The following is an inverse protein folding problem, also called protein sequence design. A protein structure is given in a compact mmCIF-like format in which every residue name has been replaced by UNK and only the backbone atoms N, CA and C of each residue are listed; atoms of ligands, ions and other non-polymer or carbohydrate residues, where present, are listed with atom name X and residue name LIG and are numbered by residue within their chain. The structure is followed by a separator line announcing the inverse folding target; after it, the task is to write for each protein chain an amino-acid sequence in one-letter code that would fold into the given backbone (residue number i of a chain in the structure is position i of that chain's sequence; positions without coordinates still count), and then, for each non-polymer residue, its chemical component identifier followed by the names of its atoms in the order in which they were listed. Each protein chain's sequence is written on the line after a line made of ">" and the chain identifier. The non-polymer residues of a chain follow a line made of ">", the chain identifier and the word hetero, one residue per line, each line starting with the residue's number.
data_IF_687638482970
#
_entry.id   IF_687638482970
#
_cell.length_a   1.000
_cell.length_b   1.000
_cell.length_c   1.000
_cell.angle_alpha   90.00
_cell.angle_beta   90.00
_cell.angle_gamma   90.00
#
_symmetry.space_group_name_H-M   'P 1'
#
loop_
_entity.id
_entity.type
_entity.pdbx_description
1 polymer ?
#
# COMPACT_ATOMS: atom_id res chain seq x y z
N UNK A 1 9.69 74.13 34.49
CA UNK A 1 8.11 73.51 34.48
C UNK A 1 8.96 72.45 32.64
N UNK A 2 7.94 71.74 33.03
CA UNK A 2 7.56 71.05 33.08
C UNK A 2 7.53 69.61 32.72
N UNK A 3 7.78 68.18 33.34
CA UNK A 3 8.50 66.88 33.52
C UNK A 3 7.47 66.20 32.37
N UNK A 4 7.43 65.62 31.34
CA UNK A 4 7.01 64.38 30.83
C UNK A 4 7.72 63.34 30.86
N UNK A 5 6.55 62.18 31.77
CA UNK A 5 7.09 61.33 31.83
C UNK A 5 7.07 59.76 30.68
N UNK A 6 8.05 59.35 30.65
CA UNK A 6 8.15 58.61 29.44
C UNK A 6 7.70 56.91 30.11
N UNK A 7 6.44 56.39 29.48
CA UNK A 7 5.82 55.03 29.53
C UNK A 7 6.47 54.41 28.78
N UNK A 8 7.31 53.69 29.49
CA UNK A 8 7.47 51.65 28.95
C UNK A 8 6.89 51.00 28.88
N UNK A 9 6.38 50.89 27.37
CA UNK A 9 5.57 49.68 27.36
C UNK A 9 5.95 48.50 26.84
N UNK A 10 6.02 46.99 28.07
CA UNK A 10 6.13 46.32 28.19
C UNK A 10 5.39 45.24 27.13
N UNK A 11 6.60 44.73 25.96
CA UNK A 11 5.88 43.98 24.54
C UNK A 11 5.92 42.51 25.29
N UNK A 12 5.33 42.11 26.23
CA UNK A 12 5.34 40.88 26.21
C UNK A 12 5.48 40.03 25.07
N UNK A 13 6.25 39.09 25.01
CA UNK A 13 6.11 38.03 23.53
C UNK A 13 5.17 36.99 24.07
N UNK A 14 4.42 36.65 23.52
CA UNK A 14 3.22 35.51 23.99
C UNK A 14 4.20 34.18 23.04
N UNK A 15 4.79 33.62 23.64
CA UNK A 15 5.32 32.04 23.04
C UNK A 15 3.74 31.36 22.85
N UNK A 16 3.32 31.25 21.82
CA UNK A 16 2.39 30.54 21.88
C UNK A 16 2.97 28.65 21.89
N UNK A 17 2.53 28.14 23.24
CA UNK A 17 2.73 26.85 23.68
C UNK A 17 1.77 26.08 22.84
N UNK A 18 2.60 25.49 21.68
CA UNK A 18 2.07 24.72 20.83
C UNK A 18 1.89 23.60 21.68
N UNK A 19 0.38 23.31 21.90
CA UNK A 19 -0.33 22.21 22.72
C UNK A 19 0.13 20.79 22.23
N UNK A 20 1.23 20.08 21.98
CA UNK A 20 1.34 19.12 21.51
C UNK A 20 -0.12 18.05 22.40
N UNK A 21 -0.68 17.75 21.59
CA UNK A 21 -2.23 16.73 22.52
C UNK A 21 -1.07 15.45 22.14
N UNK A 22 -0.76 14.38 22.71
CA UNK A 22 -0.66 12.98 23.06
C UNK A 22 -1.06 12.68 22.23
N UNK A 23 -0.48 12.21 21.17
CA UNK A 23 -0.56 11.62 20.01
C UNK A 23 -0.12 9.38 20.33
N UNK A 24 -1.33 8.81 20.21
CA UNK A 24 -0.59 7.56 20.21
C UNK A 24 -0.16 7.29 18.90
N UNK A 25 1.02 7.46 18.91
CA UNK A 25 1.83 6.55 17.98
C UNK A 25 1.89 5.02 17.59
N UNK A 26 1.64 4.40 18.18
CA UNK A 26 1.41 2.87 18.21
C UNK A 26 0.01 2.82 17.95
N UNK A 27 -0.91 4.16 18.08
CA UNK A 27 -2.24 3.02 17.48
C UNK A 27 -2.46 2.51 16.09
N UNK A 28 -3.12 1.56 16.30
CA UNK A 28 -4.36 0.95 14.81
C UNK A 28 -4.78 1.08 14.33
N UNK A 29 -5.94 1.09 13.31
CA UNK A 29 -7.00 1.14 12.95
C UNK A 29 -7.44 -0.05 12.52
N UNK A 30 -8.60 -0.33 12.36
CA UNK A 30 -9.08 -0.71 11.23
C UNK A 30 -9.25 -0.58 9.58
N UNK A 31 -8.80 -1.16 8.75
CA UNK A 31 -9.12 -1.59 7.26
C UNK A 31 -10.26 -0.40 6.76
N UNK A 32 -11.02 -0.92 7.78
CA UNK A 32 -12.87 0.03 7.50
C UNK A 32 -12.18 1.72 7.49
N UNK A 33 -12.02 1.60 8.65
CA UNK A 33 -11.52 2.84 9.42
C UNK A 33 -10.39 3.57 8.47
N UNK A 34 -9.41 2.83 7.88
CA UNK A 34 -8.27 3.79 7.05
C UNK A 34 -8.81 3.53 5.63
N UNK A 35 -9.90 3.39 5.43
CA UNK A 35 -10.78 3.26 3.62
C UNK A 35 -12.42 4.10 3.24
N UNK A 36 -12.94 3.77 4.49
CA UNK A 36 -14.19 4.08 4.33
C UNK A 36 -14.56 5.61 3.83
N UNK A 37 -13.53 6.54 4.18
CA UNK A 37 -13.88 8.05 4.25
C UNK A 37 -13.16 8.36 2.63
N UNK A 38 -12.42 7.54 2.23
CA UNK A 38 -11.43 8.21 1.25
C UNK A 38 -12.25 7.68 -0.10
N UNK A 39 -12.32 8.48 -0.67
CA UNK A 39 -13.45 8.13 -2.69
C UNK A 39 -11.72 7.17 -3.16
N UNK A 40 -10.72 7.55 -2.85
CA UNK A 40 -9.76 6.93 -4.17
C UNK A 40 -8.74 6.82 -3.30
N UNK A 41 -8.05 5.69 -3.07
CA UNK A 41 -6.72 5.43 -2.64
C UNK A 41 -5.86 4.75 -2.98
N UNK A 42 -6.21 4.45 -4.93
CA UNK A 42 -5.64 4.21 -5.38
C UNK A 42 -5.19 2.09 -5.63
N UNK A 43 -4.35 1.52 -5.68
CA UNK A 43 -3.58 0.30 -5.17
C UNK A 43 -3.46 0.75 -3.55
N UNK A 44 -3.88 -0.86 -3.25
CA UNK A 44 -3.53 -0.78 -1.48
C UNK A 44 -2.83 -1.74 -1.38
N UNK A 45 -1.79 -2.17 -0.57
CA UNK A 45 -1.53 -3.08 0.23
C UNK A 45 -0.97 -3.30 1.87
N UNK A 46 -1.67 -4.43 2.22
CA UNK A 46 -1.52 -4.46 3.58
C UNK A 46 -0.86 -5.97 3.93
N UNK A 47 0.37 -5.56 4.75
CA UNK A 47 1.11 -6.70 5.02
C UNK A 47 1.08 -6.62 6.68
N UNK A 48 1.03 -7.72 7.61
CA UNK A 48 0.99 -8.18 8.76
C UNK A 48 0.74 -9.63 9.48
N UNK A 49 0.68 -9.65 10.50
CA UNK A 49 0.63 -10.80 11.38
C UNK A 49 -1.05 -10.42 11.78
N UNK A 50 -1.83 -12.35 11.81
CA UNK A 50 -2.78 -12.23 12.48
C UNK A 50 -3.13 -11.84 14.54
N UNK A 51 -4.32 -11.76 14.94
CA UNK A 51 -4.06 -10.80 16.52
C UNK A 51 -3.60 -12.38 17.20
N UNK A 52 -3.83 -13.67 16.25
CA UNK A 52 -3.31 -14.96 17.35
C UNK A 52 -1.83 -15.09 17.38
N UNK A 53 -1.49 -14.49 16.01
CA UNK A 53 -0.04 -14.30 16.15
C UNK A 53 0.93 -15.81 14.89
N UNK A 54 -0.45 -16.45 14.65
CA UNK A 54 -0.33 -18.15 14.03
C UNK A 54 -0.15 -17.58 12.35
N UNK A 55 -0.44 -16.49 11.85
CA UNK A 55 -0.71 -16.34 10.16
C UNK A 55 0.32 -15.44 10.05
N UNK A 56 0.87 -15.33 8.40
CA UNK A 56 0.89 -13.68 8.04
C UNK A 56 -0.05 -13.52 6.95
N UNK A 57 -0.34 -12.79 6.65
CA UNK A 57 -1.76 -11.57 6.10
C UNK A 57 -1.35 -10.61 5.60
N UNK A 58 -1.61 -11.08 4.00
CA UNK A 58 -1.71 -9.83 2.78
C UNK A 58 -3.19 -9.98 2.15
N UNK A 59 -3.23 -8.46 2.03
CA UNK A 59 -4.48 -7.99 1.06
C UNK A 59 -3.95 -6.95 0.20
N UNK A 60 -4.30 -7.15 -1.02
CA UNK A 60 -4.09 -6.51 -1.78
C UNK A 60 -5.42 -6.05 -2.47
N UNK A 61 -5.85 -4.97 -3.29
CA UNK A 61 -6.50 -4.29 -3.91
C UNK A 61 -6.27 -3.41 -4.94
N UNK A 62 -7.09 -3.18 -5.94
CA UNK A 62 -7.23 -2.06 -6.76
C UNK A 62 -8.55 -1.41 -7.05
N UNK A 63 -8.20 0.31 -7.56
CA UNK A 63 -9.16 0.62 -7.69
C UNK A 63 -8.97 1.55 -8.72
N UNK A 64 -10.08 2.25 -9.73
CA UNK A 64 -10.15 2.39 -11.01
C UNK A 64 -10.84 3.60 -11.02
N UNK A 65 -10.60 4.97 -11.74
CA UNK A 65 -11.86 5.82 -12.12
C UNK A 65 -12.14 5.77 -13.94
N UNK A 66 -11.21 5.46 -14.50
CA UNK A 66 -11.50 5.33 -15.78
C UNK A 66 -11.94 4.08 -15.89
N UNK A 67 -13.06 4.01 -17.44
CA UNK A 67 -13.34 2.96 -18.46
C UNK A 67 -11.87 2.05 -18.00
N UNK A 68 -10.52 2.86 -18.66
CA UNK A 68 -9.88 1.45 -19.26
C UNK A 68 -8.98 1.18 -17.61
N UNK A 69 -9.07 1.48 -16.77
CA UNK A 69 -8.50 1.23 -15.33
C UNK A 69 -9.88 0.18 -14.42
N UNK A 70 -10.55 0.17 -14.91
CA UNK A 70 -12.19 -0.59 -14.37
C UNK A 70 -12.03 -2.01 -15.14
N UNK A 71 -11.45 -1.88 -16.37
CA UNK A 71 -11.58 -3.07 -17.33
C UNK A 71 -10.39 -4.13 -17.01
N UNK A 72 -10.38 -4.89 -15.52
CA UNK A 72 -9.23 -5.71 -14.69
C UNK A 72 -10.63 -6.57 -13.99
N UNK A 73 -9.58 -7.78 -13.80
CA UNK A 73 -10.07 -8.79 -12.65
C UNK A 73 -8.64 -9.42 -12.43
N UNK A 74 -9.12 -10.10 -11.31
CA UNK A 74 -7.58 -10.81 -10.77
C UNK A 74 -8.29 -12.39 -11.18
N UNK A 75 -6.74 -13.03 -11.35
CA UNK A 75 -7.10 -14.30 -11.73
C UNK A 75 -5.62 -14.99 -11.15
N UNK A 76 -5.96 -16.32 -10.51
CA UNK A 76 -4.93 -17.08 -9.59
C UNK A 76 -3.97 -17.90 -10.57
N UNK A 77 -3.11 -18.24 -10.90
CA UNK A 77 -2.10 -19.10 -11.61
C UNK A 77 -1.51 -20.17 -11.13
N UNK A 78 -1.49 -20.85 -10.31
CA UNK A 78 -0.71 -22.01 -9.22
C UNK A 78 -0.77 -21.02 -7.74
N UNK A 79 0.32 -20.87 -7.47
CA UNK A 79 0.52 -19.81 -6.34
C UNK A 79 0.20 -18.32 -6.74
N UNK A 80 0.31 -17.85 -7.50
CA UNK A 80 0.38 -16.36 -8.19
C UNK A 80 -0.76 -15.71 -8.50
N UNK A 81 -0.93 -14.57 -8.68
CA UNK A 81 -2.34 -13.32 -9.04
C UNK A 81 -2.03 -13.12 -9.91
N UNK A 82 -2.63 -12.87 -11.07
CA UNK A 82 -2.73 -12.25 -12.17
C UNK A 82 -3.85 -11.44 -12.55
N UNK A 83 -3.40 -10.11 -13.07
CA UNK A 83 -4.10 -9.14 -13.40
C UNK A 83 -3.88 -9.62 -15.08
N UNK A 84 -5.91 -9.80 -15.23
CA UNK A 84 -6.44 -9.71 -16.70
C UNK A 84 -7.41 -8.25 -17.02
N UNK A 85 -7.44 -8.46 -18.67
CA UNK A 85 -8.61 -7.47 -18.72
C UNK A 85 -10.19 -8.60 -18.99
N UNK A 86 -10.86 -7.42 -18.42
CA UNK A 86 -12.40 -7.98 -17.79
C UNK A 86 -12.87 -8.43 -19.31
N UNK A 87 -12.64 -7.28 -20.18
CA UNK A 87 -13.02 -7.37 -21.68
C UNK A 87 -11.62 -6.97 -22.47
N UNK A 88 -11.33 -8.32 -23.64
CA UNK A 88 -10.00 -8.47 -23.91
C UNK A 88 -10.01 -7.17 -24.94
N UNK A 89 -11.16 -7.22 -25.71
CA UNK A 89 -12.02 -6.13 -27.45
C UNK A 89 -11.47 -4.80 -26.70
N UNK A 90 -11.24 -4.23 -25.41
CA UNK A 90 -11.13 -2.79 -25.14
C UNK A 90 -9.97 -2.47 -24.79
N UNK A 91 -8.95 -3.72 -24.63
CA UNK A 91 -7.44 -2.90 -24.32
C UNK A 91 -6.51 -2.48 -25.44
N UNK A 92 -6.17 -1.35 -25.23
CA UNK A 92 -5.08 -0.93 -26.53
C UNK A 92 -3.96 -1.49 -26.16
N UNK A 93 -3.18 -1.36 -24.96
CA UNK A 93 -1.83 -1.71 -24.31
C UNK A 93 -1.79 -2.88 -23.32
N UNK A 94 -1.69 -4.10 -23.59
CA UNK A 94 -1.64 -5.35 -22.57
C UNK A 94 -0.56 -5.27 -21.98
N UNK A 95 0.59 -4.41 -22.24
CA UNK A 95 1.64 -4.35 -21.63
C UNK A 95 1.55 -3.62 -20.19
N UNK A 96 0.72 -2.21 -19.99
CA UNK A 96 0.32 -1.59 -18.94
C UNK A 96 -0.44 -2.52 -17.72
N UNK A 97 -1.39 -3.44 -18.55
CA UNK A 97 -2.32 -4.04 -17.71
C UNK A 97 -2.00 -5.33 -17.21
N UNK A 98 -1.54 -6.41 -18.16
CA UNK A 98 -1.03 -7.76 -17.53
C UNK A 98 0.25 -7.75 -16.93
N UNK A 99 -0.15 -7.98 -15.85
CA UNK A 99 1.07 -8.24 -15.09
C UNK A 99 0.73 -9.19 -13.55
N UNK A 100 1.65 -9.44 -12.83
CA UNK A 100 1.30 -10.29 -11.99
C UNK A 100 1.49 -9.47 -10.62
N UNK A 101 0.57 -8.89 -9.98
CA UNK A 101 0.46 -7.99 -8.80
C UNK A 101 0.89 -9.28 -7.37
N UNK A 102 0.83 -10.21 -7.46
CA UNK A 102 1.69 -10.95 -6.69
C UNK A 102 2.11 -12.42 -6.97
N UNK A 103 3.41 -12.28 -6.57
CA UNK A 103 4.47 -13.63 -6.80
C UNK A 103 4.84 -14.58 -5.39
N UNK A 104 5.01 -15.77 -6.00
CA UNK A 104 4.90 -16.56 -4.78
C UNK A 104 6.61 -17.06 -5.17
N UNK A 105 7.46 -17.21 -4.38
CA UNK A 105 8.88 -17.66 -4.06
C UNK A 105 9.36 -18.20 -2.97
N UNK A 106 10.44 -19.27 -3.43
CA UNK A 106 10.45 -20.08 -2.24
C UNK A 106 11.09 -19.27 -0.75
N UNK A 107 10.63 -19.34 0.27
CA UNK A 107 10.53 -18.94 1.12
C UNK A 107 10.35 -17.72 0.77
N UNK A 108 9.47 -16.70 0.15
CA UNK A 108 9.05 -15.29 -0.12
C UNK A 108 7.86 -15.08 -0.38
N UNK A 109 7.06 -14.25 -0.84
CA UNK A 109 6.06 -13.65 -0.88
C UNK A 109 6.00 -11.78 -1.34
N UNK A 110 6.06 -11.87 -2.87
CA UNK A 110 6.46 -10.39 -3.18
C UNK A 110 4.71 -9.76 -3.68
N UNK A 111 4.13 -8.91 -3.52
CA UNK A 111 3.16 -7.85 -3.95
C UNK A 111 3.59 -6.71 -4.23
N UNK A 112 2.92 -6.20 -5.63
CA UNK A 112 3.23 -5.10 -5.81
C UNK A 112 1.90 -4.29 -7.06
N UNK A 113 2.19 -2.94 -6.96
CA UNK A 113 0.75 -2.63 -8.01
C UNK A 113 1.16 -2.39 -9.70
N UNK A 114 2.24 -3.59 -10.08
CA UNK A 114 2.86 -3.26 -11.15
C UNK A 114 3.60 -3.93 -11.77
N UNK A 115 4.03 -4.17 -13.01
CA UNK A 115 5.16 -4.68 -13.52
C UNK A 115 6.82 -5.28 -13.02
N UNK A 116 7.03 -4.38 -11.82
CA UNK A 116 7.85 -4.69 -11.01
C UNK A 116 8.09 -5.89 -9.85
N UNK A 117 6.93 -6.52 -10.01
CA UNK A 117 6.80 -7.21 -9.49
C UNK A 117 8.19 -8.48 -10.04
N UNK A 118 8.35 -8.60 -11.58
CA UNK A 118 9.38 -9.69 -11.79
C UNK A 118 10.26 -8.87 -11.36
N UNK A 119 10.45 -7.48 -11.72
CA UNK A 119 11.55 -7.44 -11.08
C UNK A 119 12.70 -7.98 -9.62
N UNK A 120 11.47 -7.42 -9.32
CA UNK A 120 12.04 -8.12 -7.42
C UNK A 120 12.46 -9.50 -8.03
N UNK A 121 11.57 -10.28 -8.56
CA UNK A 121 11.41 -11.78 -8.91
C UNK A 121 12.78 -12.26 -8.91
N UNK A 122 13.21 -11.36 -9.83
CA UNK A 122 14.43 -11.83 -10.66
C UNK A 122 15.74 -11.08 -10.33
N UNK A 123 15.60 -10.14 -9.12
CA UNK A 123 17.01 -10.04 -8.77
C UNK A 123 17.01 -10.72 -7.59
N UNK A 124 15.82 -11.18 -6.88
CA UNK A 124 16.08 -11.79 -5.75
C UNK A 124 16.38 -13.60 -6.08
N UNK A 125 15.83 -13.83 -7.14
CA UNK A 125 16.27 -15.13 -7.93
C UNK A 125 17.65 -14.88 -7.89
N UNK A 126 18.61 -14.19 -8.66
CA UNK A 126 20.13 -13.80 -8.80
C UNK A 126 20.41 -13.28 -7.42
N UNK A 127 19.91 -13.57 -6.63
CA UNK A 127 20.68 -13.33 -5.03
C UNK A 127 20.76 -11.87 -4.84
N UNK A 128 20.18 -11.11 -5.20
CA UNK A 128 19.80 -9.69 -5.21
C UNK A 128 19.46 -9.50 -4.24
N UNK A 129 19.37 -8.20 -3.58
CA UNK A 129 18.47 -7.58 -2.88
C UNK A 129 17.06 -6.93 -3.14
N UNK A 130 15.77 -6.73 -2.68
CA UNK A 130 14.68 -5.93 -2.78
C UNK A 130 14.98 -4.53 -3.12
N UNK A 131 15.78 -4.14 -2.42
CA UNK A 131 16.43 -2.47 -2.80
C UNK A 131 17.25 -2.59 -4.11
N UNK A 132 17.72 -3.54 -4.53
CA UNK A 132 18.68 -3.47 -5.37
C UNK A 132 17.59 -3.57 -6.60
N UNK A 133 16.21 -4.43 -6.69
CA UNK A 133 15.88 -4.09 -7.99
C UNK A 133 14.94 -3.35 -7.96
N UNK A 134 14.91 -2.22 -6.87
CA UNK A 134 13.88 -1.08 -6.80
C UNK A 134 14.86 0.12 -7.65
N UNK A 135 15.95 -0.35 -6.69
CA UNK A 135 16.58 0.74 -8.11
C UNK A 135 16.52 1.17 -9.28
N UNK A 136 16.83 0.07 -9.96
CA UNK A 136 16.62 -0.05 -11.36
C UNK A 136 14.79 0.80 -12.09
N UNK A 137 14.16 1.23 -11.08
CA UNK A 137 12.44 1.14 -11.23
C UNK A 137 12.07 2.54 -10.70
N UNK A 138 11.26 2.73 -11.60
CA UNK A 138 10.69 4.50 -11.01
C UNK A 138 9.05 4.41 -10.73
N UNK A 139 8.74 5.44 -10.33
CA UNK A 139 7.20 5.96 -11.04
C UNK A 139 6.71 5.49 -12.19
N UNK A 140 5.61 5.31 -12.38
CA UNK A 140 4.47 4.51 -13.73
C UNK A 140 4.57 6.58 -14.37
N UNK A 141 5.32 6.39 -15.77
CA UNK A 141 5.39 7.37 -16.96
C UNK A 141 3.68 7.99 -17.04
N UNK A 142 3.23 8.38 -16.33
CA UNK A 142 1.43 8.62 -16.53
C UNK A 142 1.58 9.90 -16.15
N UNK A 143 1.82 11.23 -16.44
CA UNK A 143 1.28 12.49 -16.22
C UNK A 143 -0.11 12.62 -16.44
N UNK A 144 -0.54 14.18 -15.38
CA UNK A 144 0.29 14.29 -14.70
C UNK A 144 0.39 13.32 -12.75
N UNK A 145 -0.09 12.46 -13.19
CA UNK A 145 -0.31 11.83 -11.63
C UNK A 145 0.90 11.32 -11.40
N UNK A 146 1.72 10.53 -12.00
CA UNK A 146 3.07 9.94 -12.35
C UNK A 146 3.18 8.74 -10.88
N UNK A 147 1.98 7.78 -11.38
CA UNK A 147 1.37 7.07 -10.07
C UNK A 147 2.54 5.87 -9.47
N UNK A 148 2.77 6.42 -8.11
CA UNK A 148 3.62 5.63 -7.41
C UNK A 148 3.69 4.12 -7.43
N UNK A 149 4.91 3.64 -7.70
CA UNK A 149 4.86 2.40 -7.44
C UNK A 149 5.00 2.08 -6.26
N UNK A 150 3.96 0.88 -5.49
CA UNK A 150 3.97 0.30 -4.06
C UNK A 150 4.77 -1.31 -4.06
N UNK A 151 5.09 -1.40 -3.57
CA UNK A 151 5.82 -2.70 -3.31
C UNK A 151 5.80 -3.25 -2.21
N UNK A 152 5.47 -4.89 -2.04
CA UNK A 152 5.66 -5.70 -0.36
C UNK A 152 6.36 -7.04 -0.56
N UNK A 153 7.44 -7.39 0.20
CA UNK A 153 7.75 -8.37 0.19
C UNK A 153 7.99 -9.13 1.69
N UNK A 154 7.64 -10.09 1.77
CA UNK A 154 7.57 -11.27 2.86
C UNK A 154 8.69 -11.97 2.91
N UNK A 155 9.59 -12.23 3.23
CA UNK A 155 10.66 -13.62 3.81
C UNK A 155 10.19 -13.76 5.33
N UNK A 156 9.70 -15.48 5.02
CA UNK A 156 9.78 -16.47 5.86
C UNK A 156 11.07 -17.09 6.54
N UNK A 157 10.87 -17.63 7.81
CA UNK A 157 12.29 -18.14 8.16
C UNK A 157 12.04 -18.91 9.76
N UNK A 158 11.95 -19.65 10.09
CA UNK A 158 11.70 -20.05 11.35
C UNK A 158 10.81 -20.03 12.10
N UNK A 159 9.82 -20.52 11.39
CA UNK A 159 8.31 -20.24 11.18
C UNK A 159 7.58 -18.63 12.14
N UNK A 160 8.38 -17.62 11.49
CA UNK A 160 8.20 -16.41 11.68
C UNK A 160 8.05 -15.90 10.28
N UNK A 161 8.21 -14.35 10.40
CA UNK A 161 8.10 -13.58 8.35
C UNK A 161 8.71 -12.16 9.51
N UNK A 162 9.54 -11.73 8.36
CA UNK A 162 9.76 -10.06 8.39
C UNK A 162 9.04 -9.63 7.00
N UNK A 163 9.01 -8.58 6.89
CA UNK A 163 8.37 -8.26 5.51
C UNK A 163 9.22 -6.61 5.46
N UNK A 164 9.14 -6.09 4.06
CA UNK A 164 9.60 -4.44 3.52
C UNK A 164 8.40 -4.36 2.95
N UNK A 165 8.14 -3.17 2.83
CA UNK A 165 7.35 -1.91 2.47
C UNK A 165 8.22 -1.19 1.17
N UNK A 166 7.79 -0.66 -0.23
CA UNK A 166 8.56 0.10 -0.59
C UNK A 166 7.44 1.23 -1.65
N UNK A 167 7.97 2.42 -1.77
CA UNK A 167 7.13 3.40 -2.41
C UNK A 167 8.05 4.16 -3.33
N UNK A 168 8.17 4.20 -4.74
CA UNK A 168 8.54 4.85 -5.27
C UNK A 168 7.65 6.01 -5.68
N UNK A 169 8.11 7.23 -5.99
CA UNK A 169 7.34 7.99 -6.40
C UNK A 169 8.01 9.37 -6.81
N UNK A 170 7.65 10.29 -7.93
CA UNK A 170 7.63 11.86 -8.20
C UNK A 170 8.34 12.34 -7.30
N UNK A 171 9.30 13.41 -7.32
CA UNK A 171 10.04 13.94 -6.30
C UNK A 171 9.41 15.41 -6.63
N UNK A 172 8.54 15.63 -7.59
CA UNK A 172 8.42 17.13 -8.27
C UNK A 172 7.15 16.90 -9.25
N UNK A 173 6.27 18.12 -10.10
CA UNK A 173 5.24 17.73 -10.76
C UNK A 173 5.89 17.66 -12.40
N UNK A 174 6.93 17.26 -12.60
CA UNK A 174 7.33 17.49 -13.68
C UNK A 174 8.18 16.09 -14.06
N UNK A 175 7.76 15.22 -12.74
CA UNK A 175 8.20 14.06 -13.05
C UNK A 175 10.12 13.56 -13.15
N UNK A 176 10.59 14.40 -13.07
CA UNK A 176 12.23 14.71 -13.32
C UNK A 176 12.84 13.72 -12.50
N UNK A 177 12.47 13.60 -11.32
CA UNK A 177 13.29 12.33 -10.60
C UNK A 177 12.26 11.63 -9.43
N UNK A 178 12.84 10.72 -9.00
CA UNK A 178 12.40 9.64 -8.24
C UNK A 178 12.89 9.57 -7.00
N UNK A 179 11.77 9.99 -5.93
CA UNK A 179 12.28 9.63 -4.52
C UNK A 179 11.56 7.64 -3.93
N UNK A 180 12.60 7.10 -3.41
CA UNK A 180 12.49 6.23 -2.82
C UNK A 180 12.80 5.79 -1.78
N UNK A 181 11.36 5.02 -1.21
CA UNK A 181 11.42 5.17 0.92
C UNK A 181 10.70 3.33 0.57
N UNK A 182 11.80 3.05 1.55
CA UNK A 182 11.62 1.21 1.84
C UNK A 182 11.64 1.35 3.71
N UNK A 183 10.56 0.79 3.79
CA UNK A 183 10.53 0.08 5.67
C UNK A 183 10.67 -1.14 6.01
N UNK A 184 11.07 -1.24 6.70
CA UNK A 184 11.65 -3.02 7.12
C UNK A 184 10.74 -3.08 8.39
N UNK A 185 10.36 -4.33 8.44
CA UNK A 185 9.10 -4.72 9.48
C UNK A 185 9.61 -5.67 10.16
N UNK A 186 9.41 -6.47 11.76
CA UNK A 186 9.50 -7.82 11.71
C UNK A 186 7.94 -7.75 12.13
N UNK A 187 7.31 -8.88 12.08
CA UNK A 187 6.10 -9.20 12.51
C UNK A 187 5.97 -9.07 13.38
N UNK A 188 4.39 -8.48 14.06
CA UNK A 188 3.81 -8.39 15.55
C UNK A 188 2.54 -8.36 15.13
N UNK A 189 2.36 -9.78 16.62
CA UNK A 189 1.16 -9.93 16.35
C UNK A 189 -0.48 -8.96 16.31
N UNK A 190 -0.96 -9.18 15.75
CA UNK A 190 -2.61 -8.19 15.43
C UNK A 190 -2.11 -6.63 15.00
N UNK A 191 -0.67 -6.95 13.94
CA UNK A 191 -0.36 -5.57 13.49
C UNK A 191 0.07 -5.99 12.26
N UNK A 192 -0.12 -4.35 11.06
CA UNK A 192 -0.17 -4.72 9.88
C UNK A 192 0.06 -3.33 9.84
N UNK A 193 0.54 -3.04 8.04
CA UNK A 193 0.87 -1.79 7.69
C UNK A 193 0.21 -1.65 6.24
N UNK A 194 -0.62 -0.61 6.64
CA UNK A 194 -0.79 -0.05 4.85
C UNK A 194 -0.35 0.89 3.78
N UNK A 195 -0.08 0.64 3.14
CA UNK A 195 0.36 1.22 1.63
C UNK A 195 -0.49 1.44 0.89
N UNK A 196 -0.26 2.67 0.10
CA UNK A 196 -1.40 2.87 -1.00
C UNK A 196 -0.67 3.82 -1.80
N UNK A 197 -1.31 4.19 -3.10
CA UNK A 197 -0.64 5.05 -4.21
C UNK A 197 -1.04 6.20 -3.89
N UNK A 198 -2.62 6.65 -3.67
CA UNK A 198 -2.77 8.16 -3.24
C UNK A 198 -3.58 8.48 -1.99
N UNK A 199 -3.32 9.67 -1.59
CA UNK A 199 -4.13 10.26 0.21
C UNK A 199 -5.72 10.49 -0.53
N UNK A 200 -5.95 10.32 -1.37
CA UNK A 200 -7.44 10.60 -2.40
C UNK A 200 -7.27 11.00 -3.33
N UNK A 201 -8.80 11.32 -3.75
CA UNK A 201 -9.21 11.85 -5.19
C UNK A 201 -8.85 13.39 -5.52
N UNK A 202 -8.51 13.43 -6.61
CA UNK A 202 -7.56 15.02 -6.84
C UNK A 202 -7.73 14.75 -8.52
N UNK A 203 -7.32 16.11 -9.20
CA UNK A 203 -6.43 16.16 -10.29
C UNK A 203 -5.21 17.00 -10.77
N UNK A 204 -3.87 16.81 -10.63
CA UNK A 204 -3.43 15.56 -10.48
C UNK A 204 -3.83 14.66 -8.99
N UNK A 205 -3.86 13.61 -9.04
CA UNK A 205 -3.92 12.49 -7.91
C UNK A 205 -2.46 12.75 -6.90
N UNK A 206 -3.31 13.40 -5.43
CA UNK A 206 -2.09 13.31 -4.24
C UNK A 206 -1.09 12.04 -4.12
N UNK A 207 -0.44 12.27 -4.27
CA UNK A 207 0.48 11.12 -4.04
C UNK A 207 0.59 10.77 -2.17
N UNK A 208 0.87 9.51 -1.96
CA UNK A 208 0.98 9.09 -0.95
C UNK A 208 1.75 9.79 -0.02
N UNK A 209 1.99 10.13 1.14
CA UNK A 209 2.86 10.86 2.17
C UNK A 209 3.31 10.55 3.65
N UNK A 210 3.84 10.12 4.00
CA UNK A 210 4.47 9.74 5.49
C UNK A 210 4.62 8.06 5.22
N UNK A 211 4.65 7.36 7.11
CA UNK A 211 5.04 5.78 6.69
C UNK A 211 3.58 5.39 6.53
N UNK A 212 3.98 4.12 6.04
CA UNK A 212 2.99 3.08 5.74
C UNK A 212 1.81 2.91 7.30
N UNK A 213 0.63 3.00 7.26
CA UNK A 213 -0.28 3.33 8.03
C UNK A 213 -0.25 1.99 8.87
N UNK A 214 -0.58 1.74 10.21
CA UNK A 214 -1.08 1.00 11.42
C UNK A 214 -2.34 0.40 11.10
N UNK A 215 -2.12 -0.74 10.89
CA UNK A 215 -3.67 -1.80 10.51
C UNK A 215 -3.66 -2.88 11.39
N UNK A 216 -5.33 -2.78 11.79
CA UNK A 216 -5.28 -4.23 12.57
C UNK A 216 -5.48 -5.32 11.88
N UNK A 217 -4.88 -6.57 12.39
CA UNK A 217 -4.97 -7.55 11.34
C UNK A 217 -5.85 -8.72 11.96
N UNK A 218 -7.25 -9.16 11.68
CA UNK A 218 -7.79 -10.43 12.30
C UNK A 218 -7.47 -11.48 12.36
N UNK A 219 -7.60 -12.59 12.88
CA UNK A 219 -7.59 -13.93 12.63
C UNK A 219 -8.53 -14.20 11.49
N UNK A 220 -9.94 -13.89 11.53
CA UNK A 220 -10.77 -14.16 10.11
C UNK A 220 -10.74 -13.86 9.34
N UNK A 221 -10.05 -14.48 8.22
CA UNK A 221 -10.12 -14.16 6.39
C UNK A 221 -10.82 -13.24 5.73
N UNK A 222 -12.20 -14.05 6.10
CA UNK A 222 -13.35 -13.73 5.03
C UNK A 222 -13.91 -12.61 5.85
N UNK A 223 -13.74 -12.21 7.09
CA UNK A 223 -14.68 -10.99 7.97
C UNK A 223 -13.55 -9.92 7.41
N UNK A 224 -12.26 -10.23 7.53
CA UNK A 224 -11.35 -9.05 6.89
C UNK A 224 -11.81 -8.44 5.58
N UNK A 225 -11.63 -9.89 4.60
CA UNK A 225 -12.15 -9.53 3.45
C UNK A 225 -13.22 -8.94 3.09
N UNK A 226 -13.91 -9.44 3.75
CA UNK A 226 -15.84 -8.34 4.03
C UNK A 226 -15.16 -7.10 4.02
N UNK A 227 -14.61 -6.88 5.61
CA UNK A 227 -14.27 -5.51 5.94
C UNK A 227 -13.95 -4.41 4.87
N UNK A 228 -12.75 -5.11 4.20
CA UNK A 228 -11.90 -4.13 3.11
C UNK A 228 -12.77 -3.74 1.83
N UNK A 229 -13.57 -4.79 1.01
CA UNK A 229 -14.03 -4.86 0.57
C UNK A 229 -15.37 -3.73 0.40
N UNK A 230 -16.07 -4.57 1.50
CA UNK A 230 -17.49 -3.11 1.41
C UNK A 230 -17.11 -1.97 1.75
N UNK A 231 -15.87 -1.39 2.64
CA UNK A 231 -15.77 -0.32 2.69
C UNK A 231 -14.99 0.94 2.08
N UNK A 232 -14.51 0.23 0.78
CA UNK A 232 -13.89 0.73 -0.69
C UNK A 232 -15.03 1.42 -1.33
N UNK A 233 -15.09 2.77 -1.91
CA UNK A 233 -15.80 3.31 -2.74
C UNK A 233 -16.20 2.75 -3.09
N UNK A 234 -17.56 2.55 -3.25
CA UNK A 234 -18.93 1.70 -4.19
C UNK A 234 -18.23 1.71 -6.00
N UNK A 235 -17.93 2.82 -6.93
CA UNK A 235 -18.04 3.34 -7.56
C UNK A 235 -16.32 2.96 -8.39
N UNK A 236 -15.31 2.94 -7.32
CA UNK A 236 -13.86 2.94 -7.91
C UNK A 236 -13.35 1.72 -7.30
N UNK A 237 -14.12 0.87 -6.63
CA UNK A 237 -13.42 -0.38 -6.46
C UNK A 237 -13.02 -1.08 -7.56
N UNK A 238 -12.39 -2.11 -7.62
CA UNK A 238 -12.02 -3.46 -8.59
C UNK A 238 -11.79 -4.56 -8.63
N UNK A 239 -10.97 -4.85 -7.77
CA UNK A 239 -10.56 -6.35 -7.06
C UNK A 239 -9.97 -6.32 -6.06
N UNK A 240 -10.12 -7.31 -5.18
CA UNK A 240 -9.65 -7.79 -3.65
C UNK A 240 -9.11 -8.86 -4.00
N UNK A 241 -7.75 -9.16 -3.85
CA UNK A 241 -7.27 -10.82 -3.05
C UNK A 241 -6.94 -10.20 -1.75
N UNK A 242 -6.65 -11.33 -0.88
CA UNK A 242 -6.45 -11.55 0.67
C UNK A 242 -5.86 -13.29 0.80
N UNK A 243 -4.69 -13.09 0.91
CA UNK A 243 -3.75 -14.38 1.33
C UNK A 243 -3.79 -14.46 3.12
N UNK A 244 -3.90 -15.64 3.70
CA UNK A 244 -3.14 -15.77 5.06
C UNK A 244 -2.37 -17.14 4.42
N UNK A 245 -1.20 -17.15 5.20
CA UNK A 245 -0.35 -17.97 5.37
C UNK A 245 -0.11 -18.67 6.83
N UNK A 246 -0.63 -19.69 7.29
CA UNK A 246 0.01 -20.14 7.98
C UNK A 246 1.53 -20.37 8.63
N UNK A 247 1.98 -20.11 9.33
CA UNK A 247 3.94 -20.29 10.05
C UNK A 247 4.03 -21.01 10.27
N UNK A 248 3.27 -22.37 11.03
CA UNK A 248 4.06 -23.31 11.07
C UNK A 248 3.42 -24.00 9.92
N UNK A 249 2.85 -24.63 8.90
CA UNK A 249 2.43 -25.52 8.26
C UNK A 249 2.75 -25.14 6.46
N UNK A 250 3.08 -23.74 6.39
CA UNK A 250 2.84 -22.75 5.04
C UNK A 250 1.65 -23.40 4.67
N UNK A 251 0.57 -23.62 5.03
CA UNK A 251 -0.47 -23.97 4.59
C UNK A 251 -1.38 -22.06 3.87
N UNK A 252 -2.03 -22.14 2.87
CA UNK A 252 -2.44 -21.00 2.69
C UNK A 252 -3.70 -21.09 2.57
N UNK A 253 -4.81 -20.13 3.07
CA UNK A 253 -6.17 -19.74 2.87
C UNK A 253 -5.96 -18.45 1.79
N UNK A 254 -6.61 -18.27 1.12
CA UNK A 254 -7.42 -16.91 -0.08
C UNK A 254 -8.66 -16.87 -0.30
N UNK A 255 -8.80 -15.68 -0.34
CA UNK A 255 -10.32 -14.93 -0.73
C UNK A 255 -9.83 -13.59 -2.17
N UNK A 256 -10.84 -14.14 -2.77
CA UNK A 256 -10.50 -13.03 -4.48
C UNK A 256 -12.12 -12.68 -4.53
N UNK A 257 -12.05 -11.31 -4.67
CA UNK A 257 -13.56 -10.60 -5.53
C UNK A 257 -12.94 -9.74 -6.58
N UNK A 258 -13.90 -10.13 -7.26
CA UNK A 258 -13.84 -8.90 -8.63
C UNK A 258 -15.57 -8.44 -8.74
N UNK A 259 -15.21 -7.27 -9.19
CA UNK A 259 -16.40 -6.70 -9.16
C UNK A 259 -17.05 -6.67 -10.40
N UNK A 260 -16.36 -6.69 -11.50
CA UNK A 260 -16.69 -7.50 -13.12
C UNK A 260 -17.33 -9.22 -13.07
N UNK A 261 -17.09 -9.76 -12.09
CA UNK A 261 -17.48 -11.44 -12.67
C UNK A 261 -18.67 -11.65 -11.46
#
# INVERSE_FOLDING_TARGET
>A
MDSSAEGSGNGGSKTAERTVKSMNVYKKDTMKNLVKDNSYVGRGIVIGKTEDGTKAAVAYFIMGRSENSRNRIFKEEGEDVMIYPFDASKVEDPSLIIYAPIRKLDGKLIVTNGDQTDTIRDFVVAGKSFEDALETREFEPDAPNWTPRISGMLTFADGDFTYKMSILKSADEAGTACNRFTYSYKAIAGVGHFLHTYMGDGSPLPTFTGEPERASIPNDIDAWTKEIWENLNEQNKISIYVRFTDLKTGAVENRMINKNV
#
